data_IF_219496679728
#
_entry.id   IF_219496679728
#
_cell.length_a   1.000
_cell.length_b   1.000
_cell.length_c   1.000
_cell.angle_alpha   90.00
_cell.angle_beta   90.00
_cell.angle_gamma   90.00
#
_symmetry.space_group_name_H-M   'P 1'
#
loop_
_entity.id
_entity.type
_entity.pdbx_description
1 polymer ?
#
# COMPACT_ATOMS: atom_id res chain seq x y z
N UNK A 1 32.77 35.41 1.66
CA UNK A 1 34.02 34.65 1.04
C UNK A 1 34.66 33.82 1.84
N UNK A 2 34.33 32.52 1.82
CA UNK A 2 35.47 31.28 2.56
C UNK A 2 36.77 32.55 2.16
N UNK A 3 37.62 33.15 3.63
CA UNK A 3 38.88 34.14 3.98
C UNK A 3 39.89 32.72 3.64
N UNK A 4 39.51 31.64 5.01
CA UNK A 4 40.67 30.76 5.74
C UNK A 4 40.44 29.12 4.47
N UNK A 5 41.79 28.75 4.21
CA UNK A 5 41.78 27.67 3.92
C UNK A 5 40.38 26.50 3.70
N UNK A 6 40.50 26.15 5.16
CA UNK A 6 39.61 25.41 5.83
C UNK A 6 38.25 25.85 5.27
N UNK A 7 37.72 27.38 5.29
CA UNK A 7 36.48 27.78 4.72
C UNK A 7 36.36 26.98 3.62
N UNK A 8 37.76 27.63 2.66
CA UNK A 8 37.50 27.66 1.30
C UNK A 8 37.18 25.71 0.97
N UNK A 9 38.27 24.70 1.56
CA UNK A 9 37.64 23.15 1.91
C UNK A 9 36.11 23.31 1.98
N UNK A 10 35.76 23.67 3.03
CA UNK A 10 34.06 23.49 3.73
C UNK A 10 33.37 23.90 2.41
N UNK A 11 33.55 24.59 2.03
CA UNK A 11 32.95 25.15 1.07
C UNK A 11 32.11 24.45 -0.14
N UNK A 12 33.52 23.56 -0.55
CA UNK A 12 33.83 22.62 -1.98
C UNK A 12 33.24 21.33 -1.78
N UNK A 13 33.46 21.08 -0.22
CA UNK A 13 32.62 19.86 0.32
C UNK A 13 31.31 19.83 0.53
N UNK A 14 30.67 20.94 1.15
CA UNK A 14 29.54 21.36 1.04
C UNK A 14 28.57 21.34 -0.42
N UNK A 15 28.89 21.92 -1.18
CA UNK A 15 28.45 21.63 -2.72
C UNK A 15 28.87 20.61 -3.17
N UNK A 16 29.72 19.76 -2.98
CA UNK A 16 29.39 18.26 -3.18
C UNK A 16 28.63 17.50 -2.98
N UNK A 17 28.06 17.50 -1.52
CA UNK A 17 27.25 16.95 -0.66
C UNK A 17 26.23 17.24 -1.36
N UNK A 18 25.79 18.58 -1.58
CA UNK A 18 24.81 19.01 -1.75
C UNK A 18 24.03 18.76 -3.09
N UNK A 19 25.33 18.35 -4.44
CA UNK A 19 24.67 18.00 -5.29
C UNK A 19 24.42 16.52 -5.49
N UNK A 20 24.73 15.42 -4.50
CA UNK A 20 24.89 14.38 -4.63
C UNK A 20 23.36 13.95 -3.69
N UNK A 21 22.64 15.29 -2.20
CA UNK A 21 21.78 14.99 -1.61
C UNK A 21 20.50 15.62 -2.39
N UNK A 22 20.87 16.43 -3.36
CA UNK A 22 19.82 17.43 -4.63
C UNK A 22 19.03 16.52 -5.16
N UNK A 23 20.40 15.51 -5.34
CA UNK A 23 19.54 14.01 -6.53
C UNK A 23 18.34 13.44 -5.99
N UNK A 24 19.07 13.14 -4.64
CA UNK A 24 18.21 11.75 -3.63
C UNK A 24 16.79 12.84 -3.25
N UNK A 25 17.06 13.99 -2.66
CA UNK A 25 15.89 14.94 -2.93
C UNK A 25 14.62 14.93 -3.68
N UNK A 26 15.26 15.05 -5.22
CA UNK A 26 14.35 15.50 -6.70
C UNK A 26 13.76 13.88 -6.64
N UNK A 27 14.64 12.72 -6.50
CA UNK A 27 14.39 11.54 -7.06
C UNK A 27 13.05 10.75 -5.90
N UNK A 28 13.21 11.38 -4.45
CA UNK A 28 11.89 10.75 -3.33
C UNK A 28 10.78 11.78 -3.90
N UNK A 29 11.15 13.01 -4.23
CA UNK A 29 9.84 13.80 -4.51
C UNK A 29 8.74 13.47 -5.48
N UNK A 30 9.15 13.19 -6.68
CA UNK A 30 9.02 12.57 -7.82
C UNK A 30 8.94 11.39 -7.24
N UNK A 31 9.08 10.30 -6.73
CA UNK A 31 7.96 9.00 -6.27
C UNK A 31 7.13 9.14 -5.19
N UNK A 32 6.48 10.27 -4.55
CA UNK A 32 6.28 10.61 -3.64
C UNK A 32 4.85 11.17 -4.43
N UNK A 33 5.62 11.93 -5.34
CA UNK A 33 4.07 12.35 -6.49
C UNK A 33 3.35 11.65 -7.20
N UNK A 34 4.37 10.53 -8.26
CA UNK A 34 3.82 9.27 -8.79
C UNK A 34 4.56 8.32 -8.25
N UNK A 35 3.97 7.13 -7.46
CA UNK A 35 4.35 6.10 -6.91
C UNK A 35 4.35 4.74 -7.92
N UNK A 36 5.69 4.87 -7.87
CA UNK A 36 5.56 3.41 -9.01
C UNK A 36 4.74 2.32 -8.69
N UNK A 37 4.33 1.36 -9.47
CA UNK A 37 3.37 0.14 -8.91
C UNK A 37 4.04 -0.63 -7.70
N UNK A 38 5.34 -0.53 -7.61
CA UNK A 38 6.36 -1.26 -6.72
C UNK A 38 6.07 -0.60 -5.09
N UNK A 39 5.36 -0.82 -4.43
CA UNK A 39 5.73 -0.29 -2.76
C UNK A 39 6.89 -0.46 -2.20
N UNK A 40 7.40 -1.56 -2.17
CA UNK A 40 8.79 -1.72 -2.10
C UNK A 40 9.95 -0.90 -2.18
N UNK A 41 9.76 -0.38 -3.24
CA UNK A 41 10.49 0.37 -3.67
C UNK A 41 10.43 1.90 -3.19
N UNK A 42 9.59 2.30 -2.89
CA UNK A 42 9.18 3.72 -2.29
C UNK A 42 9.64 3.34 -0.82
N UNK A 43 9.11 2.53 0.03
CA UNK A 43 9.97 2.25 1.34
C UNK A 43 11.21 2.63 1.66
N UNK A 44 12.10 1.63 0.58
CA UNK A 44 13.19 1.57 0.92
C UNK A 44 13.84 2.61 0.49
N UNK A 45 13.18 3.26 -0.68
CA UNK A 45 13.86 4.98 -0.81
C UNK A 45 13.62 5.77 0.28
N UNK A 46 12.43 5.76 0.96
CA UNK A 46 12.17 6.57 2.24
C UNK A 46 13.38 6.51 3.36
N UNK A 47 13.61 4.96 3.23
CA UNK A 47 14.35 4.60 4.37
C UNK A 47 15.91 4.98 3.83
N UNK A 48 16.17 4.55 3.08
CA UNK A 48 17.60 5.07 2.25
C UNK A 48 17.74 6.60 2.70
N UNK A 49 16.88 7.27 2.75
CA UNK A 49 17.16 8.86 2.71
C UNK A 49 17.34 9.26 4.21
N UNK A 50 16.59 7.96 4.73
CA UNK A 50 16.74 8.72 6.64
C UNK A 50 18.27 8.16 6.78
N UNK A 51 18.32 7.09 6.48
CA UNK A 51 19.71 6.44 6.89
C UNK A 51 20.98 7.72 6.42
N UNK A 52 20.86 8.51 4.88
CA UNK A 52 21.33 9.26 4.55
C UNK A 52 21.55 10.80 5.43
N UNK A 53 20.30 11.02 6.59
CA UNK A 53 20.31 12.43 7.03
C UNK A 53 19.43 13.34 6.16
N UNK A 54 19.21 12.91 4.99
CA UNK A 54 18.34 13.70 4.21
C UNK A 54 17.02 14.11 4.46
N UNK A 55 16.59 13.33 5.53
CA UNK A 55 15.02 13.13 6.16
C UNK A 55 15.21 12.75 7.74
N UNK A 56 14.92 13.67 8.51
CA UNK A 56 14.03 12.58 9.74
C UNK A 56 13.29 11.66 9.77
N UNK A 57 14.63 11.00 10.86
CA UNK A 57 13.47 8.99 11.34
C UNK A 57 11.66 9.64 11.40
N UNK A 58 11.38 10.73 12.30
CA UNK A 58 10.08 10.86 11.93
C UNK A 58 9.26 11.21 11.39
N UNK A 59 9.81 12.09 10.26
CA UNK A 59 9.44 12.38 9.03
C UNK A 59 9.39 11.36 7.90
N UNK A 60 10.56 9.85 8.14
CA UNK A 60 10.34 8.91 7.13
C UNK A 60 9.00 7.68 7.37
N UNK A 61 9.25 7.97 9.26
CA UNK A 61 7.67 7.50 9.94
C UNK A 61 6.44 7.61 9.31
N UNK A 62 6.24 8.89 9.29
CA UNK A 62 5.30 10.08 8.88
C UNK A 62 4.50 9.74 7.55
N UNK A 63 5.67 9.44 6.55
CA UNK A 63 5.87 9.19 5.21
C UNK A 63 4.85 7.67 5.09
N UNK A 64 5.70 6.75 5.24
CA UNK A 64 5.13 5.63 5.65
C UNK A 64 4.12 5.36 5.91
N UNK A 65 3.85 5.79 7.39
CA UNK A 65 1.91 5.90 7.80
C UNK A 65 1.04 6.69 6.80
N UNK A 66 1.68 7.25 6.19
CA UNK A 66 0.57 8.17 5.41
C UNK A 66 0.49 7.34 3.99
N UNK A 67 1.35 6.61 3.38
CA UNK A 67 1.44 5.62 2.28
C UNK A 67 0.85 4.82 2.35
N UNK A 68 0.56 4.05 3.63
CA UNK A 68 -0.11 3.09 4.34
C UNK A 68 -1.76 3.21 4.45
N UNK A 69 -1.95 4.46 5.03
CA UNK A 69 -3.06 5.20 4.95
C UNK A 69 -3.79 5.29 3.58
N UNK A 70 -3.28 5.77 2.49
CA UNK A 70 -4.44 5.93 1.44
C UNK A 70 -3.96 4.54 0.47
N UNK A 71 -3.30 3.68 0.73
CA UNK A 71 -3.71 2.22 0.42
C UNK A 71 -4.79 1.59 1.14
N UNK A 72 -4.65 2.23 2.20
CA UNK A 72 -6.16 1.11 3.08
C UNK A 72 -7.37 2.17 2.43
N UNK A 73 -7.54 2.98 2.42
CA UNK A 73 -8.61 4.24 2.27
C UNK A 73 -9.19 3.89 0.64
N UNK A 74 -7.96 3.56 -0.04
CA UNK A 74 -8.57 3.11 -1.61
C UNK A 74 -8.87 1.61 -1.80
N UNK A 75 -8.39 0.67 -0.97
CA UNK A 75 -9.12 -0.60 -0.69
C UNK A 75 -10.48 -0.13 -0.35
N UNK A 76 -10.73 0.00 0.89
CA UNK A 76 -12.35 0.43 1.68
C UNK A 76 -13.11 1.03 0.24
N UNK A 77 -12.45 1.49 -0.74
CA UNK A 77 -13.45 2.42 -1.57
C UNK A 77 -14.06 1.47 -2.66
N UNK A 78 -12.68 0.26 -2.80
CA UNK A 78 -12.63 -0.99 -3.96
C UNK A 78 -14.08 -1.57 -3.57
N UNK A 79 -14.06 -2.10 -1.63
CA UNK A 79 -15.18 -2.93 -1.40
C UNK A 79 -16.64 -2.29 -1.18
N UNK A 80 -16.51 -1.29 -1.17
CA UNK A 80 -17.75 -0.46 -0.95
C UNK A 80 -18.88 -0.38 -2.51
N UNK A 81 -17.69 -0.34 -3.30
CA UNK A 81 -18.33 -0.43 -4.62
C UNK A 81 -18.75 -1.79 -5.01
N UNK A 82 -18.13 -2.82 -4.85
CA UNK A 82 -18.47 -3.95 -5.05
C UNK A 82 -19.89 -4.30 -4.34
N UNK A 83 -20.16 -3.65 -3.11
CA UNK A 83 -21.09 -4.53 -2.65
C UNK A 83 -22.22 -3.94 -2.61
N UNK A 84 -22.42 -3.07 -3.62
CA UNK A 84 -23.39 -2.25 -4.52
C UNK A 84 -24.46 -2.96 -5.27
N UNK A 85 -23.31 -3.38 -6.29
CA UNK A 85 -23.70 -4.35 -6.89
C UNK A 85 -24.22 -5.96 -6.43
N UNK A 86 -23.25 -6.38 -5.36
CA UNK A 86 -23.92 -7.62 -5.16
C UNK A 86 -25.28 -7.67 -4.16
N UNK A 87 -25.75 -6.46 -3.85
CA UNK A 87 -27.18 -6.42 -2.65
C UNK A 87 -28.34 -6.30 -3.96
N UNK A 88 -28.27 -6.32 -5.07
CA UNK A 88 -28.95 -5.80 -6.12
C UNK A 88 -29.39 -7.78 -6.84
N UNK A 89 -28.59 -8.25 -6.75
CA UNK A 89 -28.78 -9.73 -6.98
C UNK A 89 -29.54 -10.55 -6.37
N UNK A 90 -29.72 -10.28 -5.14
CA UNK A 90 -30.25 -10.74 -3.65
C UNK A 90 -32.13 -10.38 -3.47
N UNK A 91 -32.71 -9.85 -4.37
CA UNK A 91 -33.63 -8.94 -4.24
C UNK A 91 -34.59 -9.52 -5.01
N UNK A 92 -34.44 -10.57 -5.87
CA UNK A 92 -35.52 -11.29 -7.07
C UNK A 92 -35.82 -12.19 -6.65
N UNK A 93 -34.67 -13.43 -6.27
CA UNK A 93 -35.42 -14.32 -5.76
C UNK A 93 -36.49 -15.09 -4.48
N UNK A 94 -37.42 -14.31 -4.43
CA UNK A 94 -38.37 -14.93 -3.83
C UNK A 94 -39.25 -15.66 -4.83
N UNK A 95 -39.77 -17.22 -4.71
CA UNK A 95 -40.96 -17.84 -4.97
C UNK A 95 -41.22 -18.34 -4.12
N UNK A 96 -43.28 -17.86 -3.92
CA UNK A 96 -43.65 -18.14 -3.09
C UNK A 96 -44.00 -19.87 -3.37
N UNK A 97 -44.48 -20.03 -2.27
CA UNK A 97 -44.48 -22.19 -1.81
C UNK A 97 -45.44 -22.41 -2.56
N UNK A 98 -45.06 -23.63 -3.19
CA UNK A 98 -45.58 -24.92 -3.92
C UNK A 98 -45.57 -26.24 -3.28
N UNK A 99 -46.60 -26.38 -2.30
CA UNK A 99 -46.31 -27.91 -1.93
C UNK A 99 -46.91 -29.54 -2.56
N UNK A 100 -45.55 -30.14 -2.46
CA UNK A 100 -46.33 -31.30 -2.83
C UNK A 100 -45.58 -32.44 -2.02
N UNK A 101 -46.12 -33.45 -1.55
CA UNK A 101 -45.48 -34.39 -0.50
C UNK A 101 -45.39 -35.80 -1.44
N UNK A 102 -44.26 -35.94 -1.54
CA UNK A 102 -44.71 -38.06 -1.23
C UNK A 102 -42.95 -38.50 -0.98
N UNK A 103 -42.75 -39.30 0.55
CA UNK A 103 -42.57 -40.40 1.24
C UNK A 103 -41.51 -41.16 0.26
N UNK A 104 -40.62 -41.61 1.48
CA UNK A 104 -39.61 -42.67 1.72
C UNK A 104 -38.32 -42.79 0.93
N UNK A 105 -37.42 -42.88 1.69
CA UNK A 105 -37.16 -44.01 2.78
C UNK A 105 -35.91 -43.97 3.53
N UNK A 106 -36.01 -43.70 4.77
CA UNK A 106 -34.23 -43.84 5.34
C UNK A 106 -34.44 -45.40 5.91
N UNK A 107 -32.86 -44.99 5.99
CA UNK A 107 -32.21 -46.57 6.70
C UNK A 107 -31.75 -47.58 5.75
N UNK A 108 -30.75 -48.25 5.20
CA UNK A 108 -29.88 -48.98 5.21
C UNK A 108 -28.13 -48.49 4.91
N UNK A 109 -27.48 -48.73 5.87
CA UNK A 109 -26.66 -49.88 6.12
C UNK A 109 -25.81 -50.68 5.32
N UNK A 110 -24.83 -50.92 5.70
CA UNK A 110 -23.85 -52.28 4.89
C UNK A 110 -22.95 -51.93 3.56
N UNK A 111 -22.16 -52.10 3.21
CA UNK A 111 -20.53 -52.01 4.03
C UNK A 111 -19.87 -51.96 2.99
N UNK A 112 -18.21 -52.30 2.91
CA UNK A 112 -17.14 -52.83 2.63
C UNK A 112 -16.27 -52.02 1.54
N UNK A 113 -15.37 -50.79 1.17
CA UNK A 113 -14.64 -51.04 0.61
C UNK A 113 -13.24 -51.69 0.74
N UNK A 114 -13.04 -52.18 0.07
CA UNK A 114 -11.67 -52.80 -0.72
C UNK A 114 -10.59 -52.31 0.02
#
# INVERSE_FOLDING_TARGET
MPITSSAKKALRVAQNKKTINDRLRRKLKSLLKKPPKNLSDVISMIDKASKRGIIHKNKANRLKAKLMQNIKTNLAKKSTAQKSEKKVAKKITKPVAKKIVTKKKIIKKSAKNK
#
